data_IF_421463153524
#
_entry.id   IF_421463153524
#
_cell.length_a   1.000
_cell.length_b   1.000
_cell.length_c   1.000
_cell.angle_alpha   90.00
_cell.angle_beta   90.00
_cell.angle_gamma   90.00
#
_symmetry.space_group_name_H-M   'P 1'
#
loop_
_entity.id
_entity.type
_entity.pdbx_description
1 polymer ?
#
# COMPACT_ATOMS: atom_id res chain seq x y z
N UNK A 1 -19.71 9.20 -14.32
CA UNK A 1 -18.98 10.38 -13.97
C UNK A 1 -18.97 10.16 -12.28
N UNK A 2 -20.46 10.78 -11.84
CA UNK A 2 -20.55 9.97 -10.38
C UNK A 2 -19.79 9.23 -9.40
N UNK A 3 -19.65 8.23 -10.19
CA UNK A 3 -19.25 7.33 -9.56
C UNK A 3 -17.63 7.12 -9.56
N UNK A 4 -17.30 7.99 -10.39
CA UNK A 4 -15.81 8.18 -10.51
C UNK A 4 -15.13 9.01 -9.47
N UNK A 5 -15.77 10.24 -9.22
CA UNK A 5 -16.05 11.17 -8.10
C UNK A 5 -15.72 10.59 -6.58
N UNK A 6 -17.00 10.00 -6.43
CA UNK A 6 -16.42 8.87 -5.52
C UNK A 6 -15.72 8.01 -5.18
N UNK A 7 -15.27 7.77 -5.83
CA UNK A 7 -13.90 6.36 -5.88
C UNK A 7 -12.87 7.84 -5.74
N UNK A 8 -12.66 8.58 -6.42
CA UNK A 8 -11.49 9.78 -6.13
C UNK A 8 -11.50 10.21 -4.67
N UNK A 9 -13.12 10.69 -4.35
CA UNK A 9 -13.00 11.29 -3.18
C UNK A 9 -12.97 10.55 -1.93
N UNK A 10 -13.65 9.36 -1.90
CA UNK A 10 -14.02 8.22 -0.49
C UNK A 10 -13.02 7.37 -0.81
N UNK A 11 -12.30 6.65 -1.98
CA UNK A 11 -11.19 6.20 -1.81
C UNK A 11 -9.78 5.91 -1.76
N UNK A 12 -9.42 7.28 -2.68
CA UNK A 12 -8.26 7.71 -2.67
C UNK A 12 -7.69 8.78 -1.89
N UNK A 13 -8.28 9.91 -1.69
CA UNK A 13 -8.64 10.85 -1.10
C UNK A 13 -8.40 10.43 0.35
N UNK A 14 -9.55 9.77 0.52
CA UNK A 14 -9.61 9.53 2.20
C UNK A 14 -9.02 8.31 2.30
N UNK A 15 -8.32 7.64 1.94
CA UNK A 15 -7.22 6.69 1.78
C UNK A 15 -6.14 7.10 2.22
N UNK A 16 -5.69 8.01 1.95
CA UNK A 16 -4.58 9.42 1.78
C UNK A 16 -4.34 9.61 3.45
N UNK A 17 -5.84 10.33 3.41
CA UNK A 17 -5.78 11.26 5.09
C UNK A 17 -5.83 10.41 6.04
N UNK A 18 -6.46 9.21 5.65
CA UNK A 18 -6.17 7.74 6.89
C UNK A 18 -5.08 7.35 7.05
N UNK A 19 -3.80 7.73 5.96
CA UNK A 19 -2.49 6.77 6.31
C UNK A 19 -1.61 7.94 6.51
N UNK A 20 -2.19 9.47 6.67
CA UNK A 20 -1.52 10.36 7.23
C UNK A 20 -2.22 10.07 8.79
N UNK A 21 -3.11 10.80 9.11
CA UNK A 21 -3.75 9.91 10.57
C UNK A 21 -3.33 8.89 11.11
N UNK A 22 -2.66 7.15 10.34
CA UNK A 22 -2.05 6.40 10.82
C UNK A 22 -0.92 6.84 11.24
N UNK A 23 -0.16 7.42 10.41
CA UNK A 23 1.56 7.70 10.74
C UNK A 23 1.71 8.56 11.61
N UNK A 24 0.56 9.78 11.57
CA UNK A 24 1.16 10.60 13.19
C UNK A 24 0.51 9.63 14.23
N UNK A 25 -0.31 8.75 14.73
CA UNK A 25 -0.75 8.10 15.62
C UNK A 25 0.95 6.71 16.09
N UNK A 26 0.92 6.18 14.90
CA UNK A 26 2.37 5.63 14.94
C UNK A 26 3.80 6.15 15.62
N UNK A 27 3.91 7.20 15.36
CA UNK A 27 4.89 8.08 15.43
C UNK A 27 4.36 8.23 17.51
N UNK A 28 3.60 8.56 17.80
CA UNK A 28 3.12 8.89 19.32
C UNK A 28 3.55 7.41 19.87
N UNK A 29 2.74 6.15 19.32
CA UNK A 29 3.24 4.72 19.98
C UNK A 29 4.87 4.63 20.18
N UNK A 30 5.57 4.92 19.07
CA UNK A 30 7.10 4.79 18.80
C UNK A 30 7.94 5.83 19.92
N UNK A 31 7.57 6.98 19.83
CA UNK A 31 7.88 8.02 20.99
C UNK A 31 7.65 7.40 22.53
N UNK A 32 7.15 6.45 22.45
CA UNK A 32 6.33 6.11 23.79
C UNK A 32 7.26 4.73 24.01
N UNK A 33 8.21 4.24 23.03
CA UNK A 33 8.97 3.37 23.58
C UNK A 33 8.88 1.93 22.99
N UNK A 34 7.30 1.99 22.22
CA UNK A 34 6.71 0.81 21.31
C UNK A 34 7.79 0.05 20.23
N UNK A 35 7.83 -1.12 19.92
CA UNK A 35 8.26 -1.67 18.92
C UNK A 35 7.66 -2.14 18.01
N UNK A 36 7.04 -1.53 16.63
CA UNK A 36 5.94 -2.05 15.87
C UNK A 36 6.52 -2.10 14.21
N UNK A 37 5.78 -3.38 14.26
CA UNK A 37 5.84 -4.06 13.20
C UNK A 37 4.45 -3.74 11.87
N UNK A 38 4.67 -3.20 10.55
CA UNK A 38 3.53 -2.78 9.49
C UNK A 38 3.63 -4.03 8.37
N UNK A 39 2.77 -4.86 8.33
CA UNK A 39 2.16 -5.94 7.42
C UNK A 39 1.49 -4.93 6.03
N UNK A 40 2.82 -5.04 5.45
CA UNK A 40 2.13 -4.19 3.55
C UNK A 40 1.97 -5.23 2.45
N UNK A 41 0.38 -5.54 2.28
CA UNK A 41 0.63 -6.25 0.94
C UNK A 41 -0.24 -5.40 -0.39
N UNK A 42 0.43 -5.34 -1.51
CA UNK A 42 0.28 -4.81 -2.54
C UNK A 42 -0.18 -5.64 -3.81
N UNK A 43 -0.88 -5.39 -4.45
CA UNK A 43 -2.08 -5.90 -5.45
C UNK A 43 -1.79 -5.61 -6.58
N UNK A 44 -1.39 -6.18 -8.21
CA UNK A 44 -1.79 -5.96 -9.29
C UNK A 44 -2.83 -6.63 -10.03
N UNK A 45 -3.15 -5.48 -11.50
CA UNK A 45 -4.18 -5.81 -12.08
C UNK A 45 -3.93 -6.69 -13.03
N UNK A 46 -4.52 -7.90 -13.86
CA UNK A 46 -3.88 -9.04 -14.25
C UNK A 46 -3.13 -8.58 -16.13
N UNK A 47 -2.96 -7.60 -16.20
CA UNK A 47 -2.79 -7.33 -17.72
C UNK A 47 -1.54 -7.84 -18.07
N UNK A 48 -0.70 -8.32 -16.78
CA UNK A 48 1.17 -8.33 -17.06
C UNK A 48 1.27 -10.09 -16.69
N UNK A 49 1.88 -10.25 -17.09
CA UNK A 49 3.17 -11.41 -16.38
C UNK A 49 3.25 -11.46 -15.35
N UNK A 50 2.93 -12.70 -14.23
CA UNK A 50 3.52 -12.92 -12.90
C UNK A 50 4.66 -12.22 -12.65
N UNK A 51 5.52 -12.52 -13.39
CA UNK A 51 6.76 -11.95 -12.80
C UNK A 51 6.81 -10.23 -13.07
N UNK A 52 6.48 -9.82 -13.96
CA UNK A 52 6.25 -8.12 -14.01
C UNK A 52 4.81 -7.58 -13.08
N UNK A 53 4.32 -8.22 -12.76
CA UNK A 53 3.89 -7.65 -11.76
C UNK A 53 4.43 -8.04 -10.52
N UNK A 54 5.01 -9.26 -10.05
CA UNK A 54 5.40 -9.53 -8.70
C UNK A 54 6.43 -8.27 -8.92
N UNK A 55 6.84 -7.31 -9.95
CA UNK A 55 8.43 -6.76 -9.91
C UNK A 55 7.27 -5.27 -9.23
N UNK A 56 5.75 -5.30 -9.71
CA UNK A 56 5.27 -4.07 -9.96
C UNK A 56 4.67 -3.92 -8.22
N UNK A 57 4.65 -5.18 -7.57
CA UNK A 57 4.52 -4.87 -6.63
C UNK A 57 4.89 -4.56 -5.35
N UNK A 58 6.56 -5.19 -5.30
CA UNK A 58 7.67 -4.64 -4.86
C UNK A 58 7.89 -3.49 -4.84
N UNK A 59 7.48 -2.80 -5.93
CA UNK A 59 7.84 -1.34 -6.59
C UNK A 59 7.12 -0.31 -5.65
N UNK A 60 5.09 -0.99 -5.27
CA UNK A 60 4.44 -0.14 -4.51
C UNK A 60 4.87 -0.62 -3.04
N UNK A 61 5.00 -1.39 -2.66
CA UNK A 61 6.07 -1.57 -1.61
C UNK A 61 7.03 -0.22 -0.81
N UNK A 62 7.77 -0.59 -1.77
CA UNK A 62 9.02 0.16 -1.60
C UNK A 62 8.52 1.80 -1.53
N UNK A 63 7.09 2.33 -2.33
CA UNK A 63 6.47 3.57 -2.14
C UNK A 63 6.20 3.82 -0.87
N UNK A 64 5.32 2.88 -0.24
CA UNK A 64 5.01 2.73 1.25
C UNK A 64 5.89 3.25 2.11
N UNK A 65 7.14 2.19 1.91
CA UNK A 65 8.20 2.27 2.92
C UNK A 65 9.00 3.75 2.57
N UNK A 66 9.25 4.33 1.66
CA UNK A 66 9.71 5.90 1.49
C UNK A 66 8.86 6.91 1.67
N UNK A 67 7.28 6.69 1.79
CA UNK A 67 6.58 7.65 2.45
C UNK A 67 6.36 7.40 3.66
N UNK A 68 6.65 6.34 4.49
CA UNK A 68 7.19 6.45 5.72
C UNK A 68 8.70 7.07 6.09
N UNK A 69 9.72 6.68 5.23
CA UNK A 69 11.01 7.22 5.70
C UNK A 69 11.08 8.98 5.34
N UNK A 70 10.29 9.35 4.29
CA UNK A 70 9.66 10.72 4.39
C UNK A 70 8.89 11.90 5.56
N UNK A 71 7.74 10.49 6.00
CA UNK A 71 6.70 11.46 7.14
C UNK A 71 7.22 12.44 7.74
N UNK A 72 6.54 13.63 7.93
CA UNK A 72 7.06 14.83 9.02
C UNK A 72 8.55 14.77 8.93
N UNK A 73 9.39 15.57 7.93
CA UNK A 73 10.89 15.70 7.36
C UNK A 73 11.52 14.20 7.97
N UNK A 74 10.97 12.79 7.80
CA UNK A 74 11.66 11.72 8.18
C UNK A 74 11.62 11.50 9.55
N UNK A 75 11.17 11.75 10.75
CA UNK A 75 10.55 11.24 11.90
C UNK A 75 10.40 9.69 11.90
N UNK A 76 9.87 9.25 11.32
CA UNK A 76 9.25 7.66 11.26
C UNK A 76 10.77 7.03 10.59
N UNK A 77 11.54 7.70 9.74
CA UNK A 77 12.73 6.84 9.06
C UNK A 77 13.96 6.92 10.02
N UNK A 78 14.02 7.42 11.58
CA UNK A 78 14.72 7.55 12.51
C UNK A 78 14.26 6.09 13.12
N UNK A 79 13.05 5.52 13.04
CA UNK A 79 12.60 4.59 14.11
C UNK A 79 12.58 3.03 12.91
N UNK A 80 12.89 3.52 11.98
CA UNK A 80 13.07 2.31 10.81
C UNK A 80 14.29 2.02 10.97
N UNK A 81 15.46 3.28 11.28
CA UNK A 81 17.01 3.06 11.26
C UNK A 81 17.16 2.31 12.73
N UNK A 82 16.49 2.43 13.19
CA UNK A 82 17.02 1.79 14.64
C UNK A 82 16.23 0.47 14.93
N UNK A 83 15.81 0.20 14.27
CA UNK A 83 15.14 -0.69 14.18
C UNK A 83 13.79 -1.43 14.90
N UNK A 84 13.23 0.19 15.48
CA UNK A 84 12.30 0.12 16.45
C UNK A 84 10.54 -0.08 15.25
N UNK A 85 10.88 0.57 14.24
CA UNK A 85 9.78 0.70 13.26
C UNK A 85 10.36 -0.87 12.55
N UNK A 86 9.38 -1.78 11.79
CA UNK A 86 9.21 -2.70 10.89
C UNK A 86 8.59 -2.68 9.82
N UNK A 87 8.64 -2.24 8.49
CA UNK A 87 8.18 -2.48 7.32
C UNK A 87 8.52 -3.57 6.66
N UNK A 88 7.50 -4.43 6.96
CA UNK A 88 7.33 -5.87 6.03
C UNK A 88 6.50 -6.17 5.17
N UNK A 89 6.59 -7.02 4.35
CA UNK A 89 5.80 -7.69 3.51
C UNK A 89 5.01 -9.10 3.22
N UNK A 90 4.25 -9.38 3.58
CA UNK A 90 3.51 -10.97 3.28
C UNK A 90 3.77 -11.40 2.03
N UNK A 91 3.97 -12.65 2.30
CA UNK A 91 4.51 -13.33 1.43
C UNK A 91 3.22 -13.32 0.21
N UNK A 92 3.58 -12.80 -0.88
CA UNK A 92 2.84 -12.71 -2.22
C UNK A 92 2.08 -14.14 -3.01
N UNK A 93 1.76 -15.21 -2.10
CA UNK A 93 1.42 -16.21 -1.93
C UNK A 93 -0.30 -16.61 -3.55
N UNK A 94 0.01 -15.87 -4.52
CA UNK A 94 -0.85 -15.87 -5.65
C UNK A 94 -2.48 -14.80 -5.43
N UNK A 95 -2.06 -13.05 -4.97
CA UNK A 95 -2.28 -12.12 -5.41
C UNK A 95 -3.04 -11.89 -6.43
N UNK A 96 -4.64 -13.19 -6.50
CA UNK A 96 -4.92 -12.99 -7.72
C UNK A 96 -6.10 -11.85 -7.95
N UNK A 97 -6.32 -11.25 -9.10
CA UNK A 97 -6.57 -9.99 -9.21
C UNK A 97 -8.33 -10.42 -9.63
N UNK A 98 -9.48 -9.64 -8.62
CA UNK A 98 -10.65 -10.34 -8.93
C UNK A 98 -11.14 -10.80 -9.70
N UNK A 99 -11.99 -11.61 -9.96
CA UNK A 99 -12.63 -11.80 -11.05
C UNK A 99 -13.10 -11.26 -12.66
N UNK A 100 -13.04 -10.20 -11.96
CA UNK A 100 -13.92 -9.11 -13.39
C UNK A 100 -12.90 -8.11 -13.74
N UNK A 101 -11.60 -8.18 -13.14
CA UNK A 101 -10.65 -7.36 -13.62
C UNK A 101 -10.14 -7.49 -15.20
N UNK A 102 -10.64 -6.98 -16.41
CA UNK A 102 -9.93 -7.22 -17.70
C UNK A 102 -8.59 -7.01 -17.67
N UNK A 103 -7.93 -8.78 -18.40
CA UNK A 103 -6.31 -8.20 -19.04
C UNK A 103 -6.24 -8.02 -19.96
N UNK A 104 -7.00 -7.73 -20.89
CA UNK A 104 -6.80 -6.99 -22.17
C UNK A 104 -5.90 -5.96 -22.32
N UNK A 105 -5.06 -6.24 -23.02
CA UNK A 105 -4.35 -4.70 -23.36
C UNK A 105 -4.81 -3.80 -24.60
N UNK A 106 -5.97 -5.09 -25.05
CA UNK A 106 -6.18 -3.83 -25.61
C UNK A 106 -6.98 -2.85 -25.90
N UNK A 107 -7.99 -3.33 -25.25
CA UNK A 107 -8.83 -2.66 -24.27
C UNK A 107 -8.58 -1.66 -23.34
N UNK A 108 -7.29 -0.96 -23.21
CA UNK A 108 -7.11 0.04 -21.89
C UNK A 108 -8.19 0.49 -21.30
N UNK A 109 -9.39 0.79 -21.54
CA UNK A 109 -10.43 1.47 -21.13
C UNK A 109 -11.29 0.52 -19.82
N UNK A 110 -10.91 -0.54 -20.05
CA UNK A 110 -11.65 -1.47 -19.09
C UNK A 110 -10.26 -2.32 -18.68
N UNK A 111 -9.03 -2.78 -18.79
CA UNK A 111 -7.94 -2.66 -18.00
C UNK A 111 -6.95 -2.05 -17.24
N UNK A 112 -6.84 -0.69 -17.63
CA UNK A 112 -6.44 0.12 -17.54
C UNK A 112 -6.98 1.42 -16.60
N UNK A 113 -7.95 1.66 -17.38
CA UNK A 113 -8.70 3.58 -16.52
C UNK A 113 -10.19 2.90 -16.13
N UNK A 114 -10.58 1.76 -15.80
CA UNK A 114 -11.57 1.32 -14.84
C UNK A 114 -11.21 1.65 -13.81
N UNK A 115 -12.50 1.96 -12.92
CA UNK A 115 -12.12 1.93 -11.54
C UNK A 115 -11.92 0.44 -11.00
N UNK A 116 -12.44 -0.71 -11.30
CA UNK A 116 -12.35 -2.03 -11.20
C UNK A 116 -10.59 -2.09 -11.42
N UNK A 117 -10.05 -1.92 -12.61
CA UNK A 117 -8.44 -1.54 -12.75
C UNK A 117 -7.63 -1.02 -11.69
N UNK A 118 -8.56 0.12 -11.27
CA UNK A 118 -7.55 1.37 -10.45
C UNK A 118 -8.00 0.41 -9.33
N UNK A 119 -8.49 -0.18 -8.72
CA UNK A 119 -8.65 -0.89 -7.09
C UNK A 119 -8.00 -1.82 -7.25
N UNK A 120 -7.43 -2.95 -8.24
CA UNK A 120 -6.20 -3.62 -8.15
C UNK A 120 -4.74 -2.94 -7.93
N UNK A 121 -4.56 -1.35 -8.09
CA UNK A 121 -3.52 -1.12 -8.18
C UNK A 121 -2.89 -0.68 -6.93
N UNK A 122 -2.99 -1.02 -6.01
CA UNK A 122 -2.92 -0.63 -4.49
C UNK A 122 -1.58 -1.14 -4.05
N UNK A 123 -1.51 -0.95 -2.81
CA UNK A 123 -0.98 -1.16 -1.48
C UNK A 123 -2.20 -0.91 -0.31
N UNK A 124 -1.76 -2.14 0.80
CA UNK A 124 -2.71 -1.88 2.21
C UNK A 124 -1.88 -2.26 2.87
N UNK A 125 -1.93 -1.80 4.16
CA UNK A 125 -1.51 -2.27 5.40
C UNK A 125 -2.39 -3.20 5.78
N UNK A 126 -2.11 -4.46 6.22
CA UNK A 126 -2.87 -5.58 6.72
C UNK A 126 -2.93 -5.61 8.20
N UNK A 127 -1.74 -5.95 8.66
CA UNK A 127 -1.91 -6.04 10.18
C UNK A 127 -0.51 -4.96 10.66
N UNK A 128 -0.66 -4.89 12.30
CA UNK A 128 0.18 -3.66 12.98
C UNK A 128 0.19 -4.25 13.75
N UNK A 129 1.42 -4.69 14.30
CA UNK A 129 1.54 -5.66 15.77
C UNK A 129 3.16 -5.18 16.54
N UNK A 130 2.78 -5.40 17.68
CA UNK A 130 3.99 -4.72 18.52
C UNK A 130 4.86 -6.24 18.68
N UNK A 131 6.07 -5.53 19.11
CA UNK A 131 6.89 -7.09 19.15
C UNK A 131 8.14 -6.26 20.33
N UNK A 132 8.38 -7.87 20.79
CA UNK A 132 9.07 -7.14 22.23
C UNK A 132 10.23 -8.22 21.13
N UNK A 133 11.85 -7.66 21.29
CA UNK A 133 13.02 -8.64 21.18
C UNK A 133 13.22 -10.21 22.03
#
# INVERSE_FOLDING_TARGET
AEQLGRFFDEEVNDGFVKLEVFAGNLELFLKGGSRIEIMVKSFASPLASSAYNLALTQRRIASVRNYFRKFQNGILGQYISNGQLKVSTLPLGESKASPGVSDDARDKRRSVYSIEASRERRAEILEVRLFNN
#
